data_IF_292567064776
#
_entry.id   IF_292567064776
#
_cell.length_a   1.000
_cell.length_b   1.000
_cell.length_c   1.000
_cell.angle_alpha   90.00
_cell.angle_beta   90.00
_cell.angle_gamma   90.00
#
_symmetry.space_group_name_H-M   'P 1'
#
loop_
_entity.id
_entity.type
_entity.pdbx_description
1 polymer ?
#
# COMPACT_ATOMS: atom_id res chain seq x y z
N UNK A 1 19.87 -2.55 -10.86
CA UNK A 1 20.03 -3.17 -9.69
C UNK A 1 18.58 -2.50 -9.02
N UNK A 2 17.61 -2.35 -9.83
CA UNK A 2 16.15 -2.17 -9.56
C UNK A 2 15.54 -3.86 -10.04
N UNK A 3 15.36 -4.74 -10.60
CA UNK A 3 15.09 -5.92 -10.83
C UNK A 3 14.10 -6.40 -9.88
N UNK A 4 14.85 -7.21 -8.64
CA UNK A 4 14.70 -7.51 -7.32
C UNK A 4 13.71 -6.98 -6.80
N UNK A 5 13.22 -5.90 -6.28
CA UNK A 5 12.53 -5.09 -6.20
C UNK A 5 10.81 -5.07 -6.80
N UNK A 6 11.61 -4.72 -8.06
CA UNK A 6 9.99 -4.50 -8.67
C UNK A 6 9.06 -6.10 -9.05
N UNK A 7 10.41 -7.00 -9.25
CA UNK A 7 9.70 -8.65 -9.02
C UNK A 7 8.58 -8.75 -7.43
N UNK A 8 9.43 -8.24 -6.55
CA UNK A 8 9.03 -8.36 -5.47
C UNK A 8 7.57 -7.76 -5.23
N UNK A 9 7.69 -6.12 -5.76
CA UNK A 9 6.29 -5.50 -5.60
C UNK A 9 5.30 -6.09 -6.84
N UNK A 10 5.91 -6.68 -7.99
CA UNK A 10 4.66 -7.42 -8.53
C UNK A 10 4.33 -8.41 -8.16
N UNK A 11 5.10 -9.48 -7.25
CA UNK A 11 4.23 -10.58 -6.89
C UNK A 11 3.53 -10.40 -5.50
N UNK A 12 3.79 -9.05 -4.88
CA UNK A 12 3.18 -8.94 -3.70
C UNK A 12 1.61 -8.20 -3.89
N UNK A 13 1.56 -7.12 -5.24
CA UNK A 13 0.03 -6.96 -5.84
C UNK A 13 -0.59 -7.70 -6.34
N UNK A 14 0.35 -9.17 -6.93
CA UNK A 14 -0.48 -9.96 -7.30
C UNK A 14 -1.35 -11.15 -6.63
N UNK A 15 -0.78 -10.86 -5.02
CA UNK A 15 -1.27 -11.54 -4.02
C UNK A 15 -2.30 -10.76 -3.40
N UNK A 16 -2.14 -9.20 -3.58
CA UNK A 16 -3.18 -8.14 -2.46
C UNK A 16 -4.34 -8.46 -3.64
N UNK A 17 -4.17 -8.47 -5.49
CA UNK A 17 -5.36 -8.46 -5.90
C UNK A 17 -6.21 -9.56 -5.94
N UNK A 18 -5.76 -10.80 -5.07
CA UNK A 18 -6.19 -11.94 -5.39
C UNK A 18 -6.96 -12.41 -3.80
N UNK A 19 -6.34 -11.11 -2.40
CA UNK A 19 -6.77 -11.32 -1.31
C UNK A 19 -8.42 -10.20 -1.26
N UNK A 20 -9.47 -10.70 -0.80
CA UNK A 20 -10.31 -10.17 -0.75
C UNK A 20 -10.60 -8.88 0.56
N UNK A 21 -10.84 -7.75 -0.08
CA UNK A 21 -10.70 -6.73 0.91
C UNK A 21 -11.88 -6.92 2.26
N UNK A 22 -11.14 -6.91 3.48
CA UNK A 22 -11.61 -7.41 5.01
C UNK A 22 -13.20 -6.52 5.00
N UNK A 23 -14.26 -7.51 5.20
CA UNK A 23 -15.22 -6.82 5.08
C UNK A 23 -15.93 -6.32 6.28
N UNK A 24 -15.15 -6.07 7.39
CA UNK A 24 -15.82 -5.48 8.42
C UNK A 24 -15.01 -4.21 8.51
N UNK A 25 -14.04 -3.74 7.55
CA UNK A 25 -13.45 -2.60 7.72
C UNK A 25 -13.64 -1.94 6.55
N UNK A 26 -15.12 -2.32 5.72
CA UNK A 26 -15.39 -1.38 4.90
C UNK A 26 -16.32 0.16 5.71
N UNK A 27 -16.27 1.16 4.88
CA UNK A 27 -16.64 2.43 5.85
C UNK A 27 -16.23 2.78 7.11
N UNK A 28 -15.15 1.99 7.38
CA UNK A 28 -14.93 2.14 8.84
C UNK A 28 -13.47 3.26 8.55
N UNK A 29 -13.58 4.17 9.44
CA UNK A 29 -12.47 4.85 10.27
C UNK A 29 -11.99 4.97 10.92
N UNK A 30 -10.38 4.44 11.56
CA UNK A 30 -9.83 4.11 12.53
C UNK A 30 -8.41 4.98 12.47
N UNK A 31 -8.35 6.02 13.60
CA UNK A 31 -7.85 6.98 13.92
C UNK A 31 -8.33 8.25 13.40
N UNK A 32 -8.95 8.44 12.09
CA UNK A 32 -9.14 9.01 11.74
C UNK A 32 -8.96 9.26 9.84
N UNK A 33 -8.94 7.51 9.68
CA UNK A 33 -8.00 7.54 8.41
C UNK A 33 -9.31 6.28 7.78
N UNK A 34 -9.63 6.60 6.75
CA UNK A 34 -10.95 5.57 6.04
C UNK A 34 -9.51 4.55 5.54
N UNK A 35 -10.16 3.51 5.81
CA UNK A 35 -9.54 2.32 5.47
C UNK A 35 -9.74 1.82 4.00
N UNK A 36 -10.85 2.26 3.21
CA UNK A 36 -10.75 1.66 1.78
C UNK A 36 -10.03 2.73 1.29
N UNK A 37 -10.38 3.99 2.11
CA UNK A 37 -10.00 5.34 0.89
C UNK A 37 -8.09 4.79 0.69
N UNK A 38 -7.48 4.14 1.81
CA UNK A 38 -6.29 3.85 2.38
C UNK A 38 -5.57 3.42 1.33
N UNK A 39 -6.45 1.77 1.30
CA UNK A 39 -6.37 0.95 0.27
C UNK A 39 -6.07 1.06 -1.04
N UNK A 40 -7.13 2.17 -1.67
CA UNK A 40 -7.67 2.72 -3.17
C UNK A 40 -6.04 3.88 -3.42
N UNK A 41 -5.86 4.19 -2.57
CA UNK A 41 -4.54 5.31 -2.79
C UNK A 41 -3.45 4.47 -3.04
N UNK A 42 -3.06 3.30 -2.05
CA UNK A 42 -2.10 2.61 -2.08
C UNK A 42 -1.76 1.73 -3.28
N UNK A 43 -3.21 1.24 -3.67
CA UNK A 43 -3.29 0.53 -5.06
C UNK A 43 -3.19 1.25 -5.95
N UNK A 44 -3.82 2.25 -6.00
CA UNK A 44 -3.63 3.14 -6.94
C UNK A 44 -2.06 3.79 -7.85
N UNK A 45 -1.42 3.71 -6.83
CA UNK A 45 0.07 4.46 -6.81
C UNK A 45 0.97 3.28 -6.84
N UNK A 46 0.75 2.11 -6.52
CA UNK A 46 1.10 0.28 -6.87
C UNK A 46 1.31 0.21 -8.28
N UNK A 47 0.00 -0.10 -8.69
CA UNK A 47 -0.28 0.21 -9.90
C UNK A 47 0.14 0.80 -10.66
N UNK A 48 0.41 2.37 -10.54
CA UNK A 48 1.37 3.46 -11.49
C UNK A 48 2.83 2.62 -11.27
N UNK A 49 3.36 2.68 -10.27
CA UNK A 49 4.87 1.94 -10.32
C UNK A 49 4.79 0.91 -11.09
N UNK A 50 4.75 0.02 -10.81
CA UNK A 50 4.27 -1.14 -12.10
C UNK A 50 4.66 -1.08 -13.42
N UNK A 51 3.36 0.24 -13.76
CA UNK A 51 3.62 0.50 -14.91
C UNK A 51 4.44 1.38 -15.41
N UNK A 52 6.02 1.80 -14.49
CA UNK A 52 6.83 2.72 -14.67
C UNK A 52 6.47 4.30 -14.40
N UNK A 53 5.81 4.63 -13.74
CA UNK A 53 5.33 6.19 -13.68
C UNK A 53 4.56 6.55 -12.27
N UNK A 54 5.69 6.70 -11.51
CA UNK A 54 5.74 7.06 -10.33
C UNK A 54 6.04 8.53 -10.00
N UNK A 55 4.89 9.66 -10.42
CA UNK A 55 5.47 11.03 -10.51
C UNK A 55 5.70 11.42 -8.82
N UNK A 56 5.79 12.25 -8.46
CA UNK A 56 5.94 13.14 -7.41
C UNK A 56 4.92 13.01 -6.63
N UNK A 57 4.09 13.33 -6.99
CA UNK A 57 2.11 13.65 -6.17
C UNK A 57 2.03 12.56 -5.94
N UNK A 58 2.03 11.50 -6.67
CA UNK A 58 1.83 9.62 -6.26
C UNK A 58 2.92 9.21 -5.23
N UNK A 59 4.16 9.90 -5.49
CA UNK A 59 5.18 9.63 -3.97
C UNK A 59 4.89 10.17 -2.86
N UNK A 60 4.33 11.55 -2.85
CA UNK A 60 3.62 11.88 -1.69
C UNK A 60 2.57 11.43 -1.48
N UNK A 61 1.66 11.04 -1.95
CA UNK A 61 0.89 10.04 -1.69
C UNK A 61 0.86 9.17 -0.38
N UNK A 62 1.75 7.73 -1.33
CA UNK A 62 2.47 6.99 -0.90
C UNK A 62 3.19 7.64 0.94
N UNK A 63 3.65 8.85 0.75
CA UNK A 63 4.72 8.40 2.05
C UNK A 63 3.14 9.03 3.30
N UNK A 64 2.54 9.89 2.57
CA UNK A 64 1.05 9.91 3.67
C UNK A 64 0.34 8.72 3.74
N UNK A 65 0.26 7.69 3.15
CA UNK A 65 -0.58 6.11 3.25
C UNK A 65 0.46 5.55 4.48
N UNK A 66 1.60 5.60 4.14
CA UNK A 66 2.76 4.85 5.36
C UNK A 66 2.73 5.69 6.53
N UNK A 67 2.22 6.92 6.87
CA UNK A 67 2.25 7.15 7.92
C UNK A 67 0.97 7.42 8.90
N UNK A 68 -0.27 7.33 7.89
CA UNK A 68 -1.46 6.58 8.32
C UNK A 68 -1.27 5.48 8.43
N UNK A 69 -0.57 4.00 8.12
CA UNK A 69 -0.75 2.46 8.59
C UNK A 69 0.50 2.78 9.27
N UNK A 70 1.06 3.09 9.86
CA UNK A 70 1.84 3.12 11.26
C UNK A 70 0.83 3.25 12.43
N UNK A 71 -0.32 4.37 12.07
CA UNK A 71 -1.45 4.80 13.15
C UNK A 71 -2.43 3.87 12.96
N UNK A 72 -2.56 3.29 11.99
CA UNK A 72 -4.11 2.29 12.15
C UNK A 72 -4.02 0.89 12.31
N UNK A 73 -2.41 0.41 12.03
CA UNK A 73 -1.89 -1.09 12.23
C UNK A 73 -2.05 -1.83 13.69
N UNK A 74 -1.72 -1.11 14.50
CA UNK A 74 -1.97 -1.14 15.95
C UNK A 74 -3.34 -1.39 16.55
N UNK A 75 -4.28 -0.55 16.00
CA UNK A 75 -5.64 -0.18 16.19
C UNK A 75 -6.70 -1.20 15.67
N UNK A 76 -6.13 -2.06 14.56
CA UNK A 76 -7.20 -3.12 13.42
C UNK A 76 -7.43 -4.21 14.60
N UNK A 77 -8.52 -4.82 14.29
CA UNK A 77 -8.77 -6.05 14.60
C UNK A 77 -8.59 -7.10 13.93
N UNK A 78 -7.87 -8.16 14.45
CA UNK A 78 -7.51 -8.95 13.03
C UNK A 78 -8.55 -9.90 13.02
N UNK A 79 -9.76 -9.70 12.66
CA UNK A 79 -10.93 -9.91 11.96
C UNK A 79 -10.50 -10.85 10.67
N UNK A 80 -10.40 -11.84 10.10
CA UNK A 80 -10.14 -12.16 8.53
C UNK A 80 -9.13 -12.06 8.03
N UNK A 81 -7.99 -12.04 8.60
CA UNK A 81 -6.34 -12.17 8.04
C UNK A 81 -5.91 -9.73 7.64
N UNK A 82 -7.09 -8.87 8.54
CA UNK A 82 -7.45 -7.67 8.42
C UNK A 82 -5.96 -6.80 8.43
N UNK A 83 -4.70 -7.68 9.57
CA UNK A 83 -3.59 -7.12 9.75
C UNK A 83 -2.60 -7.43 8.88
N UNK A 84 -2.56 -8.85 8.42
CA UNK A 84 -2.01 -9.31 6.94
C UNK A 84 -2.36 -8.24 6.04
N UNK A 85 -3.76 -8.04 5.62
CA UNK A 85 -3.96 -7.29 4.33
C UNK A 85 -3.21 -6.10 4.63
N UNK A 86 -3.19 -5.31 5.43
CA UNK A 86 -2.90 -3.79 5.99
C UNK A 86 -1.06 -3.91 5.84
N UNK A 87 -0.36 -4.86 6.56
CA UNK A 87 0.90 -5.33 6.18
C UNK A 87 1.77 -5.09 5.05
N UNK A 88 0.91 -5.93 4.06
CA UNK A 88 1.05 -6.14 2.73
C UNK A 88 0.45 -4.84 1.69
N UNK A 89 -0.21 -3.83 2.14
CA UNK A 89 -0.18 -2.71 1.65
C UNK A 89 0.74 -1.69 2.06
N UNK A 90 1.50 -1.59 3.48
CA UNK A 90 2.54 -1.20 3.97
C UNK A 90 3.77 -1.73 3.25
N UNK A 91 4.10 -2.79 2.86
CA UNK A 91 5.11 -3.22 2.62
C UNK A 91 5.15 -2.91 0.59
N UNK A 92 4.03 -3.20 0.31
CA UNK A 92 3.83 -2.39 -1.38
C UNK A 92 4.35 -0.92 -0.97
N UNK A 93 3.47 -0.09 -0.36
CA UNK A 93 3.66 1.14 -0.60
C UNK A 93 5.38 1.56 0.20
N UNK A 94 6.19 0.73 0.58
CA UNK A 94 7.57 1.59 0.80
C UNK A 94 8.40 0.77 -0.12
N UNK A 95 8.03 -0.28 -0.97
CA UNK A 95 8.57 -0.78 -2.12
C UNK A 95 8.59 0.05 -3.17
N UNK A 96 7.65 0.73 -3.37
CA UNK A 96 7.00 1.58 -4.61
C UNK A 96 7.13 2.59 -4.25
N UNK A 97 7.62 3.26 -3.13
CA UNK A 97 8.85 5.03 -2.80
C UNK A 97 10.09 5.04 -3.08
N UNK A 98 10.68 3.17 -2.70
CA UNK A 98 12.14 3.17 -3.02
C UNK A 98 12.39 3.17 -4.01
N UNK A 99 11.52 2.37 -5.19
CA UNK A 99 11.63 2.38 -6.51
C UNK A 99 12.05 3.68 -7.28
N UNK A 100 10.61 4.21 -6.98
CA UNK A 100 10.71 5.81 -7.47
C UNK A 100 11.90 6.86 -7.21
N UNK A 101 12.18 6.64 -6.19
CA UNK A 101 13.56 7.20 -5.65
C UNK A 101 15.14 7.04 -6.61
N UNK A 102 14.85 4.95 -6.72
CA UNK A 102 16.04 4.73 -7.64
C UNK A 102 15.77 5.41 -9.08
N UNK A 103 14.35 5.48 -9.76
CA UNK A 103 14.31 6.21 -10.84
C UNK A 103 14.78 7.77 -11.02
N UNK A 104 14.57 8.58 -10.40
CA UNK A 104 14.06 10.01 -9.67
C UNK A 104 16.31 10.65 -9.49
N UNK A 105 16.89 9.44 -9.53
CA UNK A 105 18.78 9.63 -9.19
C UNK A 105 18.83 9.47 -10.73
#
# INVERSE_FOLDING_TARGET
MGEPGLDLLSRLWEEHMRAPFPPHLRGREIEGEDLVLLDADIAGCVSSSLSGSLDGKRRRILLMCLAALEKVLPSIDDEGDAIEYYERLREMAALAVELGNANAR
#
